data_IF_675138447220
#
_entry.id   IF_675138447220
#
_cell.length_a   1.000
_cell.length_b   1.000
_cell.length_c   1.000
_cell.angle_alpha   90.00
_cell.angle_beta   90.00
_cell.angle_gamma   90.00
#
_symmetry.space_group_name_H-M   'P 1'
#
loop_
_entity.id
_entity.type
_entity.pdbx_description
1 polymer ?
#
# COMPACT_ATOMS: atom_id res chain seq x y z
N UNK A 1 27.33 -1.86 38.07
CA UNK A 1 26.57 -3.01 37.76
C UNK A 1 25.39 -2.93 37.94
N UNK A 2 24.66 -1.40 38.76
CA UNK A 2 23.37 -1.10 38.40
C UNK A 2 23.36 -0.18 36.76
N UNK A 3 24.46 0.35 36.33
CA UNK A 3 24.30 1.20 35.41
C UNK A 3 23.95 0.51 33.66
N UNK A 4 24.26 -0.59 33.14
CA UNK A 4 23.74 -1.07 32.22
C UNK A 4 22.12 -1.39 32.41
N UNK A 5 21.36 -1.75 33.23
CA UNK A 5 20.16 -2.02 33.41
C UNK A 5 19.28 -0.61 33.37
N UNK A 6 19.97 1.02 33.98
CA UNK A 6 19.06 2.32 33.84
C UNK A 6 19.69 2.40 32.55
N UNK A 7 20.57 2.28 31.41
CA UNK A 7 20.63 2.52 30.22
C UNK A 7 19.36 1.76 29.25
N UNK A 8 19.13 0.82 29.18
CA UNK A 8 18.45 -0.12 28.96
C UNK A 8 17.20 0.05 28.47
N UNK A 9 16.37 1.18 29.57
CA UNK A 9 15.06 1.50 30.16
C UNK A 9 15.29 3.01 29.24
N UNK A 10 16.03 3.39 29.32
CA UNK A 10 15.81 5.19 28.59
C UNK A 10 16.37 4.20 27.27
N UNK A 11 16.85 3.57 26.14
CA UNK A 11 17.08 3.53 24.79
C UNK A 11 15.40 2.32 24.55
N UNK A 12 14.63 1.97 25.11
CA UNK A 12 13.01 1.27 25.62
C UNK A 12 12.60 2.48 25.04
N UNK A 13 12.57 3.31 25.93
CA UNK A 13 11.47 5.00 25.65
C UNK A 13 11.64 6.00 24.67
N UNK A 14 12.97 6.05 23.77
CA UNK A 14 13.81 6.62 23.00
C UNK A 14 12.93 5.91 21.63
N UNK A 15 12.73 4.48 21.56
CA UNK A 15 12.48 3.81 20.78
C UNK A 15 10.98 4.40 20.48
N UNK A 16 9.96 4.26 21.68
CA UNK A 16 8.51 4.83 21.73
C UNK A 16 8.10 5.90 21.32
N UNK A 17 9.50 6.72 21.52
CA UNK A 17 8.73 8.34 21.24
C UNK A 17 9.33 8.68 19.65
N UNK A 18 10.13 8.05 18.94
CA UNK A 18 10.46 8.05 17.75
C UNK A 18 9.46 6.97 17.20
N UNK A 19 9.11 6.52 17.09
CA UNK A 19 7.76 5.87 16.39
C UNK A 19 6.68 6.52 16.74
N UNK A 20 6.13 6.94 17.52
CA UNK A 20 4.92 8.24 17.88
C UNK A 20 5.04 9.22 16.58
N UNK A 21 6.25 10.06 16.97
CA UNK A 21 6.55 11.49 15.68
C UNK A 21 6.74 11.14 14.76
N UNK A 22 7.02 9.72 13.95
CA UNK A 22 7.42 9.11 12.54
C UNK A 22 6.14 8.94 12.12
N UNK A 23 5.27 8.42 12.64
CA UNK A 23 4.01 7.90 12.35
C UNK A 23 2.92 9.63 11.76
N UNK A 24 3.19 10.68 12.42
CA UNK A 24 2.89 11.94 11.98
C UNK A 24 3.30 12.82 10.98
N UNK A 25 5.07 12.22 10.34
CA UNK A 25 5.50 12.98 9.14
C UNK A 25 4.91 12.72 8.12
N UNK A 26 5.22 13.56 6.85
CA UNK A 26 4.78 13.91 5.79
C UNK A 26 5.48 13.14 4.90
N UNK A 27 6.88 12.50 5.40
CA UNK A 27 7.25 11.97 4.05
C UNK A 27 7.11 10.33 4.94
N UNK A 28 6.12 9.72 6.12
CA UNK A 28 5.63 8.74 6.50
C UNK A 28 4.88 8.75 5.73
N UNK A 29 3.43 9.65 5.69
CA UNK A 29 2.62 9.53 4.53
C UNK A 29 2.76 8.67 3.46
N UNK A 30 3.42 9.91 2.93
CA UNK A 30 4.03 9.57 1.58
C UNK A 30 5.17 8.10 1.11
N UNK A 31 5.15 7.18 2.04
CA UNK A 31 6.22 5.97 2.03
C UNK A 31 4.95 5.07 2.45
N UNK A 32 3.65 5.26 3.19
CA UNK A 32 2.32 4.45 3.49
C UNK A 32 1.61 4.95 1.96
N UNK A 33 1.45 5.81 1.38
CA UNK A 33 0.92 5.97 0.22
C UNK A 33 1.59 4.65 -0.83
N UNK A 34 3.03 4.98 -0.77
CA UNK A 34 3.96 4.38 -2.16
C UNK A 34 3.80 2.52 -1.58
N UNK A 35 3.68 1.98 -0.54
CA UNK A 35 3.37 0.70 0.16
C UNK A 35 2.40 0.19 -0.58
N UNK A 36 0.99 1.42 -0.10
CA UNK A 36 0.18 0.80 -0.72
C UNK A 36 -0.28 1.01 -1.79
N UNK A 37 0.15 1.65 -2.74
CA UNK A 37 -0.16 1.68 -4.25
C UNK A 37 0.70 0.47 -5.22
N UNK A 38 2.40 0.14 -4.12
CA UNK A 38 2.82 -1.32 -5.03
C UNK A 38 1.94 -2.35 -4.52
N UNK A 39 0.87 -2.41 -3.28
CA UNK A 39 0.49 -3.40 -3.12
C UNK A 39 -0.61 -3.70 -4.05
N UNK A 40 -1.36 -3.04 -4.31
CA UNK A 40 -2.45 -2.64 -5.56
C UNK A 40 -1.98 -3.16 -6.75
N UNK A 41 -0.71 -2.50 -7.50
CA UNK A 41 -0.25 -2.62 -8.35
C UNK A 41 0.38 -4.41 -8.41
N UNK A 42 1.12 -4.78 -7.33
CA UNK A 42 1.22 -6.35 -7.30
C UNK A 42 0.09 -7.25 -7.34
N UNK A 43 -1.01 -6.85 -6.54
CA UNK A 43 -2.23 -7.58 -7.18
C UNK A 43 -2.91 -7.45 -8.59
N UNK A 44 -2.84 -6.18 -8.99
CA UNK A 44 -3.04 -6.09 -10.44
C UNK A 44 -2.27 -6.93 -11.50
N UNK A 45 -1.05 -7.21 -11.01
CA UNK A 45 0.08 -8.23 -11.92
C UNK A 45 -0.51 -9.40 -11.70
N UNK A 46 -0.57 -9.91 -10.71
CA UNK A 46 -0.69 -11.25 -10.31
C UNK A 46 -2.45 -11.73 -10.83
N UNK A 47 -3.55 -11.00 -11.09
CA UNK A 47 -4.68 -10.95 -11.42
C UNK A 47 -4.56 -10.91 -13.32
N UNK A 48 -3.38 -10.33 -13.87
CA UNK A 48 -2.96 -10.76 -15.26
C UNK A 48 -2.11 -11.94 -15.60
N UNK A 49 -1.44 -12.13 -14.68
CA UNK A 49 -0.86 -13.32 -14.96
C UNK A 49 -1.58 -14.99 -14.99
N UNK A 50 -2.74 -14.37 -13.77
CA UNK A 50 -3.83 -15.82 -14.10
C UNK A 50 -5.30 -16.17 -14.47
N UNK A 51 -5.15 -14.38 -15.06
CA UNK A 51 -6.78 -14.25 -15.89
C UNK A 51 -5.92 -13.94 -17.46
N UNK A 52 -4.66 -13.27 -18.00
CA UNK A 52 -4.32 -12.88 -19.13
C UNK A 52 -4.45 -11.79 -19.44
N UNK A 53 -5.71 -10.74 -18.87
CA UNK A 53 -5.87 -9.29 -19.00
C UNK A 53 -5.74 -8.59 -17.35
N UNK A 54 -5.82 -7.75 -17.14
CA UNK A 54 -5.74 -6.60 -15.96
C UNK A 54 -6.97 -6.35 -15.74
N UNK A 55 -7.49 -6.12 -14.45
CA UNK A 55 -8.57 -5.79 -13.77
C UNK A 55 -8.93 -4.46 -14.11
N UNK A 56 -10.41 -4.44 -14.76
CA UNK A 56 -10.55 -3.34 -14.92
C UNK A 56 -11.12 -2.21 -14.17
N UNK A 57 -11.03 -2.54 -12.67
CA UNK A 57 -10.61 -1.65 -11.26
C UNK A 57 -9.58 -2.31 -10.09
N UNK A 58 -9.85 -1.33 -9.21
CA UNK A 58 -9.22 -2.24 -7.93
C UNK A 58 -10.30 -2.84 -7.51
N UNK A 59 -11.49 -2.77 -7.08
CA UNK A 59 -12.50 -3.96 -6.46
C UNK A 59 -12.70 -4.88 -7.09
N UNK A 60 -12.24 -5.07 -8.18
CA UNK A 60 -11.91 -7.06 -9.55
C UNK A 60 -11.15 -7.37 -8.32
N UNK A 61 -10.01 -6.38 -8.06
CA UNK A 61 -8.93 -7.37 -6.93
C UNK A 61 -9.31 -8.21 -5.48
N UNK A 62 -10.30 -7.37 -4.90
CA UNK A 62 -10.81 -7.77 -3.66
C UNK A 62 -12.10 -9.05 -3.59
N UNK A 63 -12.18 -9.57 -4.98
CA UNK A 63 -13.18 -10.55 -5.09
C UNK A 63 -12.55 -11.60 -5.83
N UNK A 64 -13.17 -13.04 -5.11
CA UNK A 64 -12.70 -14.21 -6.27
C UNK A 64 -13.41 -14.22 -7.68
N UNK A 65 -12.82 -14.86 -8.58
CA UNK A 65 -13.24 -14.88 -10.12
C UNK A 65 -13.11 -15.55 -11.14
N UNK A 66 -14.30 -16.21 -11.71
CA UNK A 66 -13.63 -17.39 -12.72
C UNK A 66 -13.68 -16.81 -13.91
N UNK A 67 -13.02 -16.83 -14.57
CA UNK A 67 -12.73 -16.62 -16.31
C UNK A 67 -11.79 -17.75 -16.82
N UNK A 68 -13.03 -17.73 -17.72
CA UNK A 68 -12.83 -19.14 -19.23
C UNK A 68 -12.55 -20.50 -18.10
N UNK A 69 -12.89 -20.98 -16.83
CA UNK A 69 -12.60 -22.03 -16.23
C UNK A 69 -11.50 -22.20 -15.31
N UNK A 70 -10.86 -20.44 -15.02
CA UNK A 70 -9.84 -20.47 -14.25
C UNK A 70 -10.09 -19.37 -13.21
N UNK A 71 -10.64 -20.29 -12.06
CA UNK A 71 -10.73 -19.10 -11.00
C UNK A 71 -9.72 -18.92 -10.20
N UNK A 72 -9.33 -17.72 -9.59
CA UNK A 72 -8.83 -16.98 -8.30
C UNK A 72 -9.09 -15.88 -8.41
N UNK A 73 -8.34 -15.13 -6.82
CA UNK A 73 -8.45 -14.27 -6.05
C UNK A 73 -9.07 -14.47 -4.52
N UNK A 74 -9.55 -13.48 -3.81
CA UNK A 74 -8.90 -12.21 -4.25
C UNK A 74 -7.02 -12.09 -3.78
N UNK A 75 -7.20 -11.07 -4.60
CA UNK A 75 -5.71 -10.78 -4.96
C UNK A 75 -5.32 -9.69 -3.58
N UNK A 76 -6.26 -8.53 -3.84
CA UNK A 76 -6.37 -7.98 -2.09
C UNK A 76 -7.37 -8.06 -1.24
N UNK A 77 -6.76 -8.12 0.61
CA UNK A 77 -8.11 -8.63 1.48
C UNK A 77 -9.17 -7.29 0.99
N UNK A 78 -8.20 -6.37 0.91
CA UNK A 78 -9.55 -5.22 1.50
C UNK A 78 -8.88 -3.45 0.45
N UNK A 79 -8.98 -2.52 -0.30
CA UNK A 79 -8.60 -1.91 -0.62
C UNK A 79 -8.21 -0.75 0.53
N UNK A 80 -6.71 -0.68 0.46
CA UNK A 80 -6.10 -0.05 1.66
C UNK A 80 -6.83 1.36 1.52
N UNK A 81 -7.12 2.40 3.05
CA UNK A 81 -6.78 3.25 2.96
C UNK A 81 -5.68 4.26 2.84
N UNK A 82 -6.13 5.31 2.15
CA UNK A 82 -4.68 6.67 1.76
C UNK A 82 -4.60 7.06 3.54
N UNK A 83 -3.44 7.45 3.53
CA UNK A 83 -3.16 8.35 4.91
C UNK A 83 -3.83 9.71 4.89
N UNK A 84 -4.02 9.86 5.77
CA UNK A 84 -4.77 11.10 6.41
C UNK A 84 -4.52 12.34 5.00
N UNK A 85 -5.48 13.28 4.98
CA UNK A 85 -5.51 14.03 3.96
C UNK A 85 -4.80 13.58 2.27
N UNK A 86 -4.66 12.62 2.47
CA UNK A 86 -4.40 12.02 0.71
C UNK A 86 -5.61 11.77 -0.06
N UNK A 87 -5.64 11.89 -1.35
CA UNK A 87 -6.70 10.93 -2.05
C UNK A 87 -6.82 9.57 -1.78
N UNK A 88 -8.20 9.24 -2.46
CA UNK A 88 -8.46 7.84 -2.59
C UNK A 88 -7.31 7.06 -3.43
N UNK A 89 -6.49 5.93 -3.67
CA UNK A 89 -5.72 5.23 -4.82
C UNK A 89 -6.39 5.10 -5.88
N UNK A 90 -6.07 5.93 -7.27
CA UNK A 90 -6.61 5.86 -7.98
C UNK A 90 -6.38 4.43 -9.45
N UNK A 91 -6.59 3.65 -10.25
CA UNK A 91 -6.33 3.04 -10.89
C UNK A 91 -7.02 3.91 -12.34
N UNK A 92 -5.67 3.40 -13.16
CA UNK A 92 -5.89 3.59 -14.80
C UNK A 92 -5.45 2.68 -15.21
N UNK A 93 -5.99 1.59 -16.22
CA UNK A 93 -5.67 0.90 -17.34
C UNK A 93 -5.14 1.72 -18.65
N UNK A 94 -4.11 1.35 -19.22
CA UNK A 94 -4.28 1.34 -20.43
C UNK A 94 -3.44 0.25 -21.41
N UNK A 95 -4.45 -0.08 -22.00
CA UNK A 95 -4.01 -1.47 -22.77
C UNK A 95 -3.33 -2.89 -21.89
N UNK A 96 -1.96 -3.16 -21.48
CA UNK A 96 -1.67 -4.07 -21.18
C UNK A 96 -0.47 -3.55 -19.97
N UNK A 97 -0.75 -2.11 -19.88
CA UNK A 97 0.00 -0.97 -18.63
C UNK A 97 -0.74 -0.74 -17.86
N UNK A 98 -0.90 -0.33 -17.25
CA UNK A 98 -1.54 0.47 -16.07
C UNK A 98 -0.83 1.85 -14.80
N UNK A 99 -1.47 2.26 -14.19
CA UNK A 99 -0.65 3.02 -13.00
C UNK A 99 -1.76 3.05 -11.47
N UNK A 100 -1.11 2.66 -10.65
CA UNK A 100 -1.77 3.05 -9.71
C UNK A 100 -1.00 4.94 -8.67
N UNK A 101 -2.13 5.68 -8.79
CA UNK A 101 -2.02 7.01 -7.94
C UNK A 101 -3.00 7.50 -6.97
N UNK A 102 -1.98 8.51 -6.14
CA UNK A 102 -2.24 8.85 -4.77
C UNK A 102 -1.83 10.43 -4.68
N UNK A 103 -2.22 11.22 -3.93
CA UNK A 103 -1.62 12.70 -3.89
C UNK A 103 -2.14 13.34 -2.56
N UNK A 104 -1.06 14.16 -1.82
CA UNK A 104 -1.79 15.13 -1.31
C UNK A 104 -0.62 15.78 -0.28
N UNK A 105 -0.53 16.21 0.68
CA UNK A 105 0.38 17.41 0.87
C UNK A 105 1.61 17.82 0.35
N UNK A 106 0.77 18.14 -1.32
CA UNK A 106 2.01 18.50 -2.04
C UNK A 106 2.38 17.81 -3.16
N UNK A 107 2.26 15.82 -2.42
CA UNK A 107 3.19 14.95 -3.06
C UNK A 107 2.18 13.95 -3.80
N UNK A 108 2.83 13.84 -5.06
CA UNK A 108 2.04 12.85 -5.86
C UNK A 108 2.93 11.38 -5.95
N UNK A 109 2.38 10.42 -5.87
CA UNK A 109 2.38 8.92 -5.86
C UNK A 109 2.12 8.20 -6.56
N UNK A 110 3.19 7.47 -7.79
CA UNK A 110 2.66 6.88 -9.10
C UNK A 110 3.42 5.64 -8.84
N UNK A 111 2.56 4.76 -9.18
CA UNK A 111 2.55 3.56 -9.86
C UNK A 111 2.50 2.40 -10.42
N UNK A 112 3.82 2.04 -11.06
CA UNK A 112 2.83 0.98 -12.09
C UNK A 112 2.87 0.11 -12.11
#
# INVERSE_FOLDING_TARGET
VILPAILMVTLVGCQREQKAISEDLPATRAAKARADAQAIASAARQYQAMFGALPDSIEDLTRGRTVSGVSGGPFLARIPDPPAGWSAYQYAKQGDSFTVTSSGGGVTVTVP
#
